data_IF_588213651983
#
_entry.id   IF_588213651983
#
_cell.length_a   1.000
_cell.length_b   1.000
_cell.length_c   1.000
_cell.angle_alpha   90.00
_cell.angle_beta   90.00
_cell.angle_gamma   90.00
#
_symmetry.space_group_name_H-M   'P 1'
#
loop_
_entity.id
_entity.type
_entity.pdbx_description
1 polymer ?
2 polymer ?
3 non-polymer ?
4 non-polymer ?
5 non-polymer ?
6 non-polymer ?
7 water ?
#
# COMPACT_ATOMS: atom_id res chain seq x y z
N UNK A 20 -0.45 25.28 11.25
CA UNK A 20 -0.95 24.75 9.95
C UNK A 20 -0.19 23.51 9.48
N UNK A 21 1.15 23.57 9.46
CA UNK A 21 1.97 22.43 9.03
C UNK A 21 2.01 21.27 10.02
N UNK A 22 1.18 21.33 11.04
CA UNK A 22 1.14 20.27 12.06
C UNK A 22 0.91 18.89 11.47
N UNK A 23 -0.15 18.74 10.68
CA UNK A 23 -0.45 17.44 10.09
C UNK A 23 0.66 16.92 9.20
N UNK A 24 1.15 17.79 8.31
CA UNK A 24 2.21 17.43 7.39
C UNK A 24 3.53 17.16 8.10
N UNK A 25 3.82 17.91 9.17
CA UNK A 25 5.06 17.69 9.94
C UNK A 25 5.07 16.24 10.43
N UNK A 26 3.93 15.80 10.96
CA UNK A 26 3.80 14.44 11.47
C UNK A 26 4.02 13.38 10.39
N UNK A 27 3.30 13.50 9.27
CA UNK A 27 3.43 12.54 8.20
C UNK A 27 4.85 12.41 7.70
N UNK A 28 5.52 13.55 7.56
CA UNK A 28 6.91 13.56 7.10
C UNK A 28 7.79 12.92 8.16
N UNK A 29 7.51 13.26 9.41
CA UNK A 29 8.27 12.73 10.53
C UNK A 29 8.22 11.21 10.65
N UNK A 30 7.03 10.63 10.49
CA UNK A 30 6.88 9.18 10.62
C UNK A 30 7.11 8.33 9.36
N UNK A 31 7.38 8.97 8.23
CA UNK A 31 7.60 8.22 6.98
C UNK A 31 8.78 7.24 7.09
N UNK A 32 8.52 5.95 6.82
CA UNK A 32 9.53 4.89 6.89
C UNK A 32 10.74 5.16 6.01
N UNK A 33 11.91 4.76 6.49
CA UNK A 33 13.11 4.95 5.70
C UNK A 33 13.25 3.76 4.76
N UNK A 34 14.45 3.60 4.18
CA UNK A 34 14.72 2.51 3.25
C UNK A 34 14.60 1.13 3.88
N UNK A 35 14.02 0.18 3.14
CA UNK A 35 13.88 -1.19 3.61
C UNK A 35 14.38 -2.10 2.50
N UNK A 36 15.33 -2.98 2.83
CA UNK A 36 15.86 -3.89 1.82
C UNK A 36 15.17 -5.24 1.90
N UNK A 37 15.23 -6.00 0.81
CA UNK A 37 14.60 -7.32 0.76
C UNK A 37 15.54 -8.45 1.11
N UNK A 38 16.84 -8.21 0.98
CA UNK A 38 17.83 -9.24 1.28
C UNK A 38 18.02 -10.17 0.09
N UNK A 39 17.71 -9.69 -1.11
CA UNK A 39 17.84 -10.50 -2.31
C UNK A 39 19.27 -10.67 -2.79
N UNK A 40 19.61 -11.87 -3.23
CA UNK A 40 20.95 -12.18 -3.75
C UNK A 40 20.94 -11.82 -5.23
N UNK A 41 21.39 -10.61 -5.57
CA UNK A 41 21.41 -10.18 -6.95
C UNK A 41 22.54 -10.81 -7.76
N UNK A 42 23.26 -11.73 -7.14
CA UNK A 42 24.36 -12.39 -7.82
C UNK A 42 23.91 -13.78 -8.28
N UNK A 43 22.72 -14.17 -7.84
CA UNK A 43 22.14 -15.46 -8.21
C UNK A 43 21.20 -15.25 -9.39
N UNK A 44 21.11 -16.24 -10.30
CA UNK A 44 20.25 -16.15 -11.48
C UNK A 44 18.78 -15.96 -11.11
N UNK A 45 18.10 -15.09 -11.84
CA UNK A 45 16.70 -14.83 -11.60
C UNK A 45 15.88 -16.10 -11.83
N UNK A 46 14.96 -16.36 -10.91
CA UNK A 46 14.08 -17.51 -11.02
C UNK A 46 12.81 -17.14 -10.30
N UNK A 47 11.70 -17.75 -10.70
CA UNK A 47 10.40 -17.48 -10.11
C UNK A 47 10.41 -17.65 -8.60
N UNK A 48 11.00 -18.75 -8.12
CA UNK A 48 11.05 -19.04 -6.70
C UNK A 48 11.89 -18.01 -5.95
N UNK A 49 13.04 -17.69 -6.51
CA UNK A 49 13.93 -16.71 -5.88
C UNK A 49 13.31 -15.31 -5.81
N UNK A 50 12.77 -14.84 -6.92
CA UNK A 50 12.16 -13.51 -6.97
C UNK A 50 10.96 -13.38 -6.04
N UNK A 51 10.03 -14.33 -6.13
CA UNK A 51 8.84 -14.31 -5.29
C UNK A 51 9.16 -14.50 -3.81
N UNK A 52 10.16 -15.34 -3.51
CA UNK A 52 10.54 -15.55 -2.11
C UNK A 52 11.13 -14.26 -1.56
N UNK A 53 11.83 -13.50 -2.40
CA UNK A 53 12.40 -12.24 -1.97
C UNK A 53 11.31 -11.19 -1.81
N UNK A 54 10.31 -11.21 -2.69
CA UNK A 54 9.20 -10.26 -2.58
C UNK A 54 8.41 -10.55 -1.31
N UNK A 55 8.17 -11.82 -1.03
CA UNK A 55 7.42 -12.19 0.18
C UNK A 55 8.18 -11.72 1.43
N UNK A 56 9.48 -11.95 1.46
CA UNK A 56 10.31 -11.52 2.59
C UNK A 56 10.23 -10.01 2.73
N UNK A 57 10.30 -9.31 1.59
CA UNK A 57 10.21 -7.85 1.61
C UNK A 57 8.86 -7.43 2.18
N UNK A 58 7.82 -8.21 1.89
CA UNK A 58 6.50 -7.88 2.42
C UNK A 58 6.48 -8.02 3.93
N UNK A 59 7.14 -9.07 4.42
CA UNK A 59 7.20 -9.32 5.86
C UNK A 59 7.93 -8.15 6.54
N UNK A 60 9.03 -7.72 5.95
CA UNK A 60 9.82 -6.62 6.52
C UNK A 60 9.08 -5.28 6.47
N UNK A 61 8.44 -4.98 5.34
CA UNK A 61 7.69 -3.74 5.21
C UNK A 61 6.46 -3.74 6.09
N UNK A 62 5.89 -4.92 6.31
CA UNK A 62 4.69 -4.99 7.15
C UNK A 62 5.02 -4.47 8.55
N UNK A 63 6.19 -4.83 9.05
CA UNK A 63 6.65 -4.37 10.36
C UNK A 63 6.68 -2.85 10.38
N UNK A 64 7.21 -2.26 9.30
CA UNK A 64 7.29 -0.80 9.24
C UNK A 64 5.90 -0.16 9.11
N UNK A 65 5.01 -0.81 8.36
CA UNK A 65 3.66 -0.27 8.18
C UNK A 65 2.93 -0.28 9.52
N UNK A 66 3.16 -1.33 10.32
CA UNK A 66 2.54 -1.44 11.63
C UNK A 66 2.99 -0.28 12.54
N UNK A 67 4.30 -0.03 12.58
CA UNK A 67 4.83 1.05 13.42
C UNK A 67 4.46 2.41 12.87
N UNK A 68 4.36 2.52 11.55
CA UNK A 68 3.99 3.77 10.90
C UNK A 68 2.53 4.11 11.23
N UNK A 69 1.65 3.15 10.95
CA UNK A 69 0.21 3.32 11.20
C UNK A 69 -0.07 3.71 12.66
N UNK A 70 0.54 3.00 13.58
CA UNK A 70 0.36 3.28 15.02
C UNK A 70 0.72 4.73 15.38
N UNK A 71 1.58 5.37 14.59
CA UNK A 71 1.99 6.74 14.87
C UNK A 71 1.19 7.80 14.13
N UNK A 72 0.24 7.37 13.29
CA UNK A 72 -0.57 8.30 12.54
C UNK A 72 -1.51 9.07 13.44
N UNK A 73 -1.74 10.36 13.16
CA UNK A 73 -2.64 11.12 14.00
C UNK A 73 -4.01 10.46 14.15
N UNK A 74 -4.49 10.38 15.38
CA UNK A 74 -5.79 9.80 15.66
C UNK A 74 -5.97 8.31 15.48
N UNK A 75 -4.93 7.59 15.06
CA UNK A 75 -5.05 6.14 14.85
C UNK A 75 -5.47 5.38 16.11
N UNK A 76 -5.04 5.89 17.27
CA UNK A 76 -5.35 5.25 18.54
C UNK A 76 -6.80 5.40 18.94
N UNK A 77 -7.52 6.30 18.28
CA UNK A 77 -8.94 6.50 18.58
C UNK A 77 -9.71 5.25 18.15
N UNK A 78 -9.18 4.53 17.17
CA UNK A 78 -9.82 3.33 16.66
C UNK A 78 -9.75 2.20 17.67
N UNK A 79 -10.73 1.31 17.62
CA UNK A 79 -10.73 0.16 18.52
C UNK A 79 -9.53 -0.72 18.14
N UNK A 80 -8.91 -1.35 19.13
CA UNK A 80 -7.75 -2.19 18.87
C UNK A 80 -7.94 -3.15 17.71
N UNK A 81 -9.05 -3.88 17.71
CA UNK A 81 -9.29 -4.84 16.64
C UNK A 81 -9.45 -4.20 15.27
N UNK A 82 -9.91 -2.95 15.23
CA UNK A 82 -10.05 -2.30 13.94
C UNK A 82 -8.68 -1.82 13.49
N UNK A 83 -7.85 -1.42 14.45
CA UNK A 83 -6.50 -0.97 14.15
C UNK A 83 -5.78 -2.06 13.35
N UNK A 84 -5.85 -3.28 13.86
CA UNK A 84 -5.22 -4.41 13.21
C UNK A 84 -5.91 -4.71 11.87
N UNK A 85 -7.23 -4.63 11.87
CA UNK A 85 -8.00 -4.89 10.67
C UNK A 85 -7.63 -4.02 9.48
N UNK A 86 -7.69 -2.69 9.63
CA UNK A 86 -7.35 -1.85 8.49
C UNK A 86 -5.94 -2.11 7.97
N UNK A 87 -4.99 -2.35 8.86
CA UNK A 87 -3.63 -2.62 8.42
C UNK A 87 -3.59 -3.92 7.61
N UNK A 88 -4.31 -4.93 8.09
CA UNK A 88 -4.36 -6.22 7.42
C UNK A 88 -5.09 -6.21 6.07
N UNK A 89 -6.04 -5.30 5.87
CA UNK A 89 -6.73 -5.24 4.59
C UNK A 89 -6.01 -4.30 3.60
N UNK A 90 -5.46 -3.22 4.12
CA UNK A 90 -4.80 -2.22 3.28
C UNK A 90 -3.31 -2.31 3.00
N UNK A 91 -2.59 -3.22 3.64
CA UNK A 91 -1.15 -3.29 3.43
C UNK A 91 -0.72 -3.37 1.97
N UNK A 92 -1.42 -4.17 1.16
CA UNK A 92 -1.06 -4.31 -0.26
C UNK A 92 -1.13 -2.98 -1.01
N UNK A 93 -2.22 -2.25 -0.85
CA UNK A 93 -2.37 -0.98 -1.54
C UNK A 93 -1.37 0.06 -1.06
N UNK A 94 -1.11 0.04 0.25
CA UNK A 94 -0.16 0.98 0.84
C UNK A 94 1.24 0.72 0.29
N UNK A 95 1.66 -0.55 0.30
CA UNK A 95 2.98 -0.91 -0.17
C UNK A 95 3.19 -0.71 -1.65
N UNK A 96 2.14 -0.94 -2.43
CA UNK A 96 2.23 -0.75 -3.88
C UNK A 96 2.36 0.74 -4.17
N UNK A 97 1.56 1.54 -3.47
CA UNK A 97 1.55 2.98 -3.67
C UNK A 97 2.92 3.60 -3.37
N UNK A 98 3.50 3.22 -2.23
CA UNK A 98 4.81 3.73 -1.83
C UNK A 98 5.88 3.23 -2.79
N UNK A 99 5.77 1.98 -3.23
CA UNK A 99 6.72 1.40 -4.16
C UNK A 99 6.65 2.18 -5.46
N UNK A 100 5.43 2.56 -5.84
CA UNK A 100 5.23 3.32 -7.05
C UNK A 100 5.95 4.66 -6.96
N UNK A 101 5.90 5.25 -5.77
CA UNK A 101 6.55 6.55 -5.53
C UNK A 101 8.07 6.40 -5.59
N UNK A 102 8.59 5.34 -4.98
CA UNK A 102 10.03 5.08 -4.98
C UNK A 102 10.52 4.94 -6.43
N UNK A 103 9.75 4.24 -7.24
CA UNK A 103 10.11 4.01 -8.63
C UNK A 103 10.15 5.34 -9.39
N UNK A 104 9.16 6.16 -9.13
CA UNK A 104 9.07 7.45 -9.78
C UNK A 104 10.27 8.32 -9.44
N UNK A 105 10.56 8.42 -8.15
CA UNK A 105 11.68 9.24 -7.68
C UNK A 105 13.08 8.68 -7.88
N UNK A 106 13.22 7.36 -7.88
CA UNK A 106 14.54 6.73 -8.02
C UNK A 106 14.99 6.36 -9.43
N UNK A 107 14.05 6.02 -10.30
CA UNK A 107 14.40 5.64 -11.67
C UNK A 107 13.35 6.10 -12.68
N UNK A 108 12.66 7.19 -12.35
CA UNK A 108 11.64 7.78 -13.21
C UNK A 108 10.65 6.76 -13.79
N UNK A 109 10.25 5.80 -12.97
CA UNK A 109 9.29 4.77 -13.37
C UNK A 109 9.77 3.77 -14.43
N UNK A 110 11.06 3.79 -14.77
CA UNK A 110 11.56 2.86 -15.77
C UNK A 110 11.53 1.42 -15.30
N UNK A 111 11.70 1.22 -14.00
CA UNK A 111 11.66 -0.12 -13.43
C UNK A 111 10.88 -0.04 -12.12
N UNK A 112 10.51 -1.20 -11.58
CA UNK A 112 9.79 -1.22 -10.31
C UNK A 112 10.81 -1.31 -9.19
N UNK A 113 10.94 -0.22 -8.45
CA UNK A 113 11.88 -0.13 -7.34
C UNK A 113 11.29 -0.67 -6.02
N UNK A 114 11.18 -2.00 -5.92
CA UNK A 114 10.63 -2.64 -4.72
C UNK A 114 11.53 -2.35 -3.51
N UNK A 115 12.84 -2.53 -3.69
CA UNK A 115 13.84 -2.28 -2.66
C UNK A 115 15.16 -1.99 -3.37
N UNK A 116 16.11 -1.37 -2.66
CA UNK A 116 17.39 -1.07 -3.31
C UNK A 116 18.06 -2.31 -3.87
N UNK A 117 17.83 -3.45 -3.22
CA UNK A 117 18.41 -4.72 -3.65
C UNK A 117 17.44 -5.59 -4.42
N UNK A 118 16.29 -5.04 -4.79
CA UNK A 118 15.30 -5.79 -5.55
C UNK A 118 14.60 -4.83 -6.53
N UNK A 119 15.29 -4.54 -7.62
CA UNK A 119 14.77 -3.66 -8.65
C UNK A 119 14.35 -4.53 -9.84
N UNK A 120 13.09 -4.43 -10.24
CA UNK A 120 12.59 -5.22 -11.34
C UNK A 120 12.74 -4.57 -12.71
N UNK A 121 13.38 -5.30 -13.62
CA UNK A 121 13.54 -4.86 -15.00
C UNK A 121 12.52 -5.73 -15.72
N UNK A 122 12.36 -5.55 -17.04
CA UNK A 122 11.37 -6.34 -17.79
C UNK A 122 11.58 -7.84 -17.63
N UNK A 123 12.84 -8.26 -17.54
CA UNK A 123 13.15 -9.68 -17.42
C UNK A 123 12.57 -10.27 -16.14
N UNK A 124 12.80 -9.58 -15.02
CA UNK A 124 12.28 -10.04 -13.75
C UNK A 124 10.77 -9.95 -13.72
N UNK A 125 10.21 -8.96 -14.42
CA UNK A 125 8.76 -8.81 -14.48
C UNK A 125 8.17 -10.06 -15.11
N UNK A 126 8.87 -10.59 -16.11
CA UNK A 126 8.43 -11.80 -16.79
C UNK A 126 8.71 -13.07 -15.98
N UNK A 127 9.89 -13.16 -15.38
CA UNK A 127 10.23 -14.34 -14.59
C UNK A 127 9.38 -14.48 -13.32
N UNK A 128 8.83 -13.36 -12.86
CA UNK A 128 7.99 -13.35 -11.66
C UNK A 128 6.59 -13.88 -11.96
N UNK A 129 6.26 -14.00 -13.24
CA UNK A 129 4.97 -14.49 -13.70
C UNK A 129 3.81 -13.55 -13.33
N UNK A 130 4.13 -12.28 -13.11
CA UNK A 130 3.11 -11.29 -12.79
C UNK A 130 3.45 -10.02 -13.56
N UNK A 131 3.72 -10.22 -14.85
CA UNK A 131 4.08 -9.12 -15.72
C UNK A 131 2.91 -8.14 -15.88
N UNK A 132 1.71 -8.64 -16.12
CA UNK A 132 0.57 -7.73 -16.29
C UNK A 132 0.37 -6.87 -15.04
N UNK A 133 0.56 -7.46 -13.87
CA UNK A 133 0.39 -6.69 -12.65
C UNK A 133 1.52 -5.69 -12.50
N UNK A 134 2.73 -6.08 -12.88
CA UNK A 134 3.87 -5.16 -12.79
C UNK A 134 3.64 -3.97 -13.71
N UNK A 135 3.03 -4.23 -14.88
CA UNK A 135 2.74 -3.18 -15.85
C UNK A 135 1.80 -2.14 -15.27
N UNK A 136 0.78 -2.59 -14.56
CA UNK A 136 -0.16 -1.66 -13.96
C UNK A 136 0.55 -0.87 -12.87
N UNK A 137 1.41 -1.54 -12.10
CA UNK A 137 2.13 -0.85 -11.04
C UNK A 137 3.04 0.21 -11.65
N UNK A 138 3.67 -0.13 -12.77
CA UNK A 138 4.56 0.84 -13.43
C UNK A 138 3.70 1.99 -13.96
N UNK A 139 2.50 1.67 -14.43
CA UNK A 139 1.59 2.70 -14.93
C UNK A 139 1.25 3.65 -13.77
N UNK A 140 0.91 3.08 -12.62
CA UNK A 140 0.60 3.89 -11.45
C UNK A 140 1.79 4.79 -11.16
N UNK A 141 2.98 4.20 -11.23
CA UNK A 141 4.21 4.94 -10.99
C UNK A 141 4.34 6.12 -11.94
N UNK A 142 3.97 5.90 -13.20
CA UNK A 142 4.05 6.93 -14.21
C UNK A 142 3.13 8.10 -13.88
N UNK A 143 1.95 7.79 -13.34
CA UNK A 143 0.97 8.81 -12.96
C UNK A 143 1.60 9.85 -12.01
N UNK A 144 2.42 9.40 -11.07
CA UNK A 144 3.06 10.35 -10.14
C UNK A 144 3.73 11.46 -10.93
N UNK A 145 4.24 11.11 -12.11
CA UNK A 145 4.90 12.08 -12.95
C UNK A 145 3.87 12.82 -13.81
N UNK A 146 3.01 12.06 -14.48
CA UNK A 146 2.00 12.66 -15.34
C UNK A 146 1.13 13.69 -14.60
N UNK A 147 0.99 13.52 -13.28
CA UNK A 147 0.17 14.45 -12.49
C UNK A 147 0.98 15.42 -11.64
N UNK A 148 2.30 15.28 -11.66
CA UNK A 148 3.15 16.15 -10.85
C UNK A 148 2.73 16.08 -9.38
N UNK A 149 2.61 14.87 -8.86
CA UNK A 149 2.23 14.68 -7.46
C UNK A 149 3.34 15.21 -6.54
N UNK A 150 2.96 16.05 -5.59
CA UNK A 150 3.92 16.61 -4.67
C UNK A 150 4.20 15.62 -3.55
N UNK A 151 5.39 15.68 -2.95
CA UNK A 151 5.74 14.77 -1.86
C UNK A 151 4.70 14.83 -0.74
N UNK A 152 4.08 16.01 -0.58
CA UNK A 152 3.07 16.22 0.45
C UNK A 152 1.75 15.53 0.07
N UNK A 153 1.37 15.63 -1.19
CA UNK A 153 0.14 15.00 -1.66
C UNK A 153 0.35 13.49 -1.54
N UNK A 154 1.55 13.04 -1.88
CA UNK A 154 1.87 11.63 -1.79
C UNK A 154 1.62 11.13 -0.36
N UNK A 155 2.26 11.78 0.61
CA UNK A 155 2.11 11.40 2.02
C UNK A 155 0.66 11.34 2.48
N UNK A 156 -0.12 12.38 2.18
CA UNK A 156 -1.51 12.40 2.60
C UNK A 156 -2.36 11.33 1.93
N UNK A 157 -2.12 11.10 0.64
CA UNK A 157 -2.85 10.08 -0.09
C UNK A 157 -2.51 8.71 0.47
N UNK A 158 -1.24 8.50 0.83
CA UNK A 158 -0.84 7.22 1.36
C UNK A 158 -1.52 6.97 2.68
N UNK A 159 -1.58 8.00 3.52
CA UNK A 159 -2.24 7.88 4.82
C UNK A 159 -3.71 7.48 4.57
N UNK A 160 -4.37 8.20 3.67
CA UNK A 160 -5.77 7.91 3.35
C UNK A 160 -5.99 6.47 2.85
N UNK A 161 -5.00 5.89 2.19
CA UNK A 161 -5.14 4.51 1.71
C UNK A 161 -5.30 3.49 2.84
N UNK A 162 -4.84 3.82 4.05
CA UNK A 162 -4.97 2.91 5.19
C UNK A 162 -6.43 2.83 5.65
N UNK A 163 -7.21 3.86 5.31
CA UNK A 163 -8.61 3.94 5.68
C UNK A 163 -9.50 3.83 4.44
N UNK A 164 -9.06 3.04 3.47
CA UNK A 164 -9.80 2.90 2.23
C UNK A 164 -10.37 1.53 1.92
N UNK A 165 -10.37 0.62 2.89
CA UNK A 165 -10.92 -0.71 2.65
C UNK A 165 -11.44 -1.32 3.96
N UNK A 166 -12.75 -1.53 4.02
CA UNK A 166 -13.38 -2.10 5.21
C UNK A 166 -14.43 -3.16 4.91
N UNK A 167 -14.75 -4.02 5.90
CA UNK A 167 -15.76 -5.05 5.66
C UNK A 167 -17.11 -4.39 5.43
N UNK A 168 -17.92 -4.97 4.55
CA UNK A 168 -19.23 -4.41 4.27
C UNK A 168 -20.13 -4.43 5.52
N UNK A 169 -19.86 -5.35 6.44
CA UNK A 169 -20.63 -5.45 7.67
C UNK A 169 -20.16 -4.43 8.71
N UNK A 170 -19.22 -3.58 8.32
CA UNK A 170 -18.73 -2.55 9.23
C UNK A 170 -17.69 -3.04 10.23
N UNK A 171 -16.99 -2.10 10.85
CA UNK A 171 -15.95 -2.41 11.83
C UNK A 171 -16.54 -2.46 13.24
N UNK A 172 -15.72 -2.83 14.23
CA UNK A 172 -16.16 -2.89 15.62
C UNK A 172 -16.78 -1.57 15.99
N UNK A 173 -16.04 -0.49 15.78
CA UNK A 173 -16.57 0.83 16.06
C UNK A 173 -16.45 1.65 14.79
N UNK A 174 -17.42 1.47 13.90
CA UNK A 174 -17.46 2.14 12.61
C UNK A 174 -17.47 3.67 12.75
N UNK A 175 -18.07 4.17 13.82
CA UNK A 175 -18.14 5.62 14.02
C UNK A 175 -16.78 6.31 14.15
N UNK A 176 -15.86 5.76 14.95
CA UNK A 176 -14.56 6.38 15.09
C UNK A 176 -13.76 6.32 13.79
N UNK A 177 -13.99 5.27 13.01
CA UNK A 177 -13.30 5.12 11.75
C UNK A 177 -13.77 6.15 10.73
N UNK A 178 -15.08 6.34 10.65
CA UNK A 178 -15.65 7.29 9.71
C UNK A 178 -15.15 8.68 10.04
N UNK A 179 -15.04 8.97 11.33
CA UNK A 179 -14.59 10.28 11.76
C UNK A 179 -13.14 10.46 11.34
N UNK A 180 -12.36 9.41 11.50
CA UNK A 180 -10.95 9.43 11.15
C UNK A 180 -10.74 9.55 9.65
N UNK A 181 -11.49 8.78 8.86
CA UNK A 181 -11.35 8.84 7.42
C UNK A 181 -11.76 10.23 6.91
N UNK A 182 -12.81 10.77 7.50
CA UNK A 182 -13.30 12.08 7.10
C UNK A 182 -12.26 13.16 7.35
N UNK A 183 -11.55 13.07 8.46
CA UNK A 183 -10.54 14.06 8.77
C UNK A 183 -9.35 13.98 7.82
N UNK A 184 -8.98 12.77 7.43
CA UNK A 184 -7.87 12.60 6.50
C UNK A 184 -8.23 13.11 5.09
N UNK A 185 -9.51 13.08 4.74
CA UNK A 185 -9.94 13.60 3.45
C UNK A 185 -9.84 15.11 3.56
N UNK A 186 -10.25 15.63 4.71
CA UNK A 186 -10.19 17.06 4.98
C UNK A 186 -8.75 17.56 4.87
N UNK A 187 -7.80 16.80 5.41
CA UNK A 187 -6.40 17.20 5.34
C UNK A 187 -5.91 17.23 3.91
N UNK A 188 -6.30 16.24 3.12
CA UNK A 188 -5.87 16.18 1.72
C UNK A 188 -6.42 17.42 1.00
N UNK A 189 -7.64 17.81 1.37
CA UNK A 189 -8.29 18.98 0.78
C UNK A 189 -7.56 20.25 1.22
N UNK A 190 -7.01 20.23 2.43
CA UNK A 190 -6.27 21.37 2.98
C UNK A 190 -4.98 21.58 2.20
N UNK A 191 -4.27 20.49 1.94
CA UNK A 191 -3.02 20.55 1.21
C UNK A 191 -3.21 21.13 -0.17
N UNK A 192 -4.27 20.71 -0.85
CA UNK A 192 -4.55 21.20 -2.19
C UNK A 192 -4.83 22.71 -2.13
N UNK A 193 -5.75 23.11 -1.25
CA UNK A 193 -6.11 24.51 -1.11
C UNK A 193 -4.98 25.38 -0.57
N UNK A 194 -3.84 24.75 -0.29
CA UNK A 194 -2.68 25.46 0.24
C UNK A 194 -2.15 26.51 -0.73
N UNK A 195 -1.48 26.06 -1.78
CA UNK A 195 -0.92 26.96 -2.78
C UNK A 195 -1.92 27.28 -3.88
N UNK A 196 -3.19 27.41 -3.49
CA UNK A 196 -4.26 27.71 -4.44
C UNK A 196 -5.27 28.66 -3.82
N UNK A 197 -5.73 29.62 -4.61
CA UNK A 197 -6.71 30.59 -4.14
C UNK A 197 -7.96 30.48 -5.00
N UNK A 198 -7.84 29.71 -6.07
CA UNK A 198 -8.94 29.50 -6.99
C UNK A 198 -9.69 28.21 -6.61
N UNK A 199 -10.94 28.34 -6.16
CA UNK A 199 -11.78 27.19 -5.76
C UNK A 199 -12.06 26.19 -6.88
N UNK A 200 -11.89 26.62 -8.12
CA UNK A 200 -12.12 25.75 -9.26
C UNK A 200 -10.89 24.90 -9.53
N UNK A 201 -9.73 25.42 -9.16
CA UNK A 201 -8.47 24.71 -9.34
C UNK A 201 -8.38 23.61 -8.30
N UNK A 202 -8.84 23.93 -7.09
CA UNK A 202 -8.83 22.97 -5.99
C UNK A 202 -9.71 21.78 -6.34
N UNK A 203 -10.93 22.06 -6.82
CA UNK A 203 -11.84 20.98 -7.18
C UNK A 203 -11.26 20.08 -8.25
N UNK A 204 -10.55 20.66 -9.22
CA UNK A 204 -9.94 19.89 -10.30
C UNK A 204 -8.79 19.02 -9.82
N UNK A 205 -8.01 19.54 -8.87
CA UNK A 205 -6.90 18.77 -8.33
C UNK A 205 -7.43 17.62 -7.45
N UNK A 206 -8.47 17.90 -6.69
CA UNK A 206 -9.08 16.90 -5.82
C UNK A 206 -9.62 15.75 -6.65
N UNK A 207 -10.22 16.11 -7.78
CA UNK A 207 -10.78 15.12 -8.69
C UNK A 207 -9.70 14.18 -9.19
N UNK A 208 -8.55 14.74 -9.58
CA UNK A 208 -7.43 13.95 -10.09
C UNK A 208 -6.81 13.05 -9.03
N UNK A 209 -6.68 13.57 -7.83
CA UNK A 209 -6.09 12.80 -6.75
C UNK A 209 -6.98 11.65 -6.32
N UNK A 210 -8.28 11.90 -6.23
CA UNK A 210 -9.20 10.85 -5.83
C UNK A 210 -9.27 9.79 -6.92
N UNK A 211 -9.16 10.22 -8.17
CA UNK A 211 -9.18 9.29 -9.29
C UNK A 211 -7.92 8.43 -9.17
N UNK A 212 -6.82 9.07 -8.80
CA UNK A 212 -5.58 8.36 -8.65
C UNK A 212 -5.70 7.34 -7.51
N UNK A 213 -6.25 7.78 -6.37
CA UNK A 213 -6.44 6.90 -5.22
C UNK A 213 -7.26 5.67 -5.57
N UNK A 214 -8.35 5.87 -6.31
CA UNK A 214 -9.22 4.78 -6.74
C UNK A 214 -8.45 3.77 -7.61
N UNK A 215 -7.61 4.27 -8.53
CA UNK A 215 -6.88 3.38 -9.42
C UNK A 215 -5.95 2.41 -8.70
N UNK A 216 -5.67 2.67 -7.43
CA UNK A 216 -4.80 1.78 -6.66
C UNK A 216 -5.53 0.48 -6.31
N UNK A 217 -6.82 0.56 -6.02
CA UNK A 217 -7.58 -0.62 -5.62
C UNK A 217 -7.64 -1.78 -6.61
N UNK A 218 -7.89 -1.49 -7.90
CA UNK A 218 -7.95 -2.60 -8.87
C UNK A 218 -6.60 -3.30 -8.97
N UNK A 219 -5.52 -2.54 -8.81
CA UNK A 219 -4.18 -3.10 -8.88
C UNK A 219 -3.93 -3.98 -7.66
N UNK A 220 -4.33 -3.49 -6.48
CA UNK A 220 -4.14 -4.25 -5.26
C UNK A 220 -4.95 -5.54 -5.33
N UNK A 221 -6.17 -5.48 -5.87
CA UNK A 221 -6.98 -6.69 -5.98
C UNK A 221 -6.31 -7.74 -6.86
N UNK A 222 -5.67 -7.30 -7.95
CA UNK A 222 -5.00 -8.25 -8.83
C UNK A 222 -3.85 -8.92 -8.09
N UNK A 223 -3.17 -8.16 -7.24
CA UNK A 223 -2.06 -8.69 -6.48
C UNK A 223 -2.59 -9.61 -5.37
N UNK A 224 -3.75 -9.28 -4.83
CA UNK A 224 -4.38 -10.10 -3.80
C UNK A 224 -4.70 -11.47 -4.37
N UNK A 225 -5.35 -11.48 -5.54
CA UNK A 225 -5.70 -12.74 -6.18
C UNK A 225 -4.43 -13.54 -6.46
N UNK A 226 -3.42 -12.86 -6.99
CA UNK A 226 -2.15 -13.50 -7.33
C UNK A 226 -1.41 -14.10 -6.12
N UNK A 227 -1.27 -13.34 -5.05
CA UNK A 227 -0.56 -13.89 -3.89
C UNK A 227 -1.36 -15.02 -3.24
N UNK A 228 -2.68 -14.89 -3.27
CA UNK A 228 -3.55 -15.93 -2.71
C UNK A 228 -3.31 -17.24 -3.47
N UNK A 229 -3.41 -17.20 -4.80
CA UNK A 229 -3.19 -18.39 -5.60
C UNK A 229 -1.80 -18.95 -5.33
N UNK A 230 -0.81 -18.06 -5.20
CA UNK A 230 0.55 -18.48 -4.95
C UNK A 230 0.74 -19.15 -3.58
N UNK A 231 0.04 -18.65 -2.57
CA UNK A 231 0.14 -19.24 -1.23
C UNK A 231 -0.34 -20.68 -1.30
N UNK A 232 -1.53 -20.85 -1.87
CA UNK A 232 -2.16 -22.16 -2.02
C UNK A 232 -1.23 -23.19 -2.67
N UNK A 233 -0.49 -22.80 -3.71
CA UNK A 233 0.41 -23.74 -4.37
C UNK A 233 1.89 -23.49 -4.11
N UNK A 234 2.20 -22.73 -3.07
CA UNK A 234 3.58 -22.42 -2.72
C UNK A 234 4.49 -23.65 -2.60
N UNK A 235 4.01 -24.67 -1.90
CA UNK A 235 4.80 -25.89 -1.71
C UNK A 235 5.15 -26.57 -3.04
N UNK A 236 4.35 -26.31 -4.07
CA UNK A 236 4.58 -26.91 -5.37
C UNK A 236 5.52 -26.12 -6.28
N UNK A 237 5.79 -24.85 -5.96
CA UNK A 237 6.68 -24.04 -6.78
C UNK A 237 7.92 -23.58 -6.04
N UNK A 238 8.07 -24.05 -4.80
CA UNK A 238 9.23 -23.71 -3.97
C UNK A 238 9.28 -22.26 -3.54
N UNK A 239 8.11 -21.64 -3.41
CA UNK A 239 8.04 -20.24 -2.99
C UNK A 239 7.74 -20.20 -1.50
N UNK A 240 8.59 -19.50 -0.75
CA UNK A 240 8.43 -19.40 0.69
C UNK A 240 7.67 -18.15 1.13
N UNK A 241 6.73 -18.34 2.06
CA UNK A 241 5.94 -17.25 2.61
C UNK A 241 6.25 -17.09 4.09
N UNK A 242 6.74 -15.90 4.50
CA UNK A 242 7.04 -15.68 5.92
C UNK A 242 5.77 -15.86 6.73
N UNK A 243 5.91 -15.95 8.04
CA UNK A 243 4.76 -16.18 8.92
C UNK A 243 3.58 -15.21 8.90
N UNK A 244 3.84 -13.91 9.04
CA UNK A 244 2.74 -12.95 9.03
C UNK A 244 2.03 -12.90 7.68
N UNK A 245 2.81 -13.00 6.61
CA UNK A 245 2.27 -12.98 5.27
C UNK A 245 1.32 -14.17 5.06
N UNK A 246 1.79 -15.37 5.40
CA UNK A 246 0.98 -16.58 5.26
C UNK A 246 -0.34 -16.46 6.02
N UNK A 247 -0.27 -15.91 7.24
CA UNK A 247 -1.45 -15.74 8.07
C UNK A 247 -2.45 -14.74 7.49
N UNK A 248 -1.96 -13.55 7.13
CA UNK A 248 -2.84 -12.53 6.58
C UNK A 248 -3.43 -12.91 5.23
N UNK A 249 -2.63 -13.58 4.40
CA UNK A 249 -3.12 -13.96 3.07
C UNK A 249 -4.13 -15.12 3.11
N UNK A 250 -4.12 -15.91 4.18
CA UNK A 250 -5.03 -17.04 4.30
C UNK A 250 -6.27 -16.68 5.12
N UNK A 251 -6.15 -15.67 5.97
CA UNK A 251 -7.28 -15.27 6.80
C UNK A 251 -7.96 -13.98 6.36
N UNK A 252 -7.18 -12.95 6.07
CA UNK A 252 -7.76 -11.66 5.68
C UNK A 252 -7.99 -11.44 4.19
N UNK A 253 -6.99 -11.78 3.37
CA UNK A 253 -7.14 -11.58 1.94
C UNK A 253 -8.39 -12.27 1.38
N UNK A 254 -8.68 -13.52 1.81
CA UNK A 254 -9.87 -14.20 1.29
C UNK A 254 -11.16 -13.39 1.52
N UNK A 255 -11.26 -12.75 2.68
CA UNK A 255 -12.44 -11.95 2.97
C UNK A 255 -12.58 -10.84 1.94
N UNK A 256 -11.45 -10.42 1.37
CA UNK A 256 -11.48 -9.36 0.36
C UNK A 256 -11.89 -9.95 -0.97
N UNK A 257 -11.24 -11.04 -1.33
CA UNK A 257 -11.53 -11.71 -2.59
C UNK A 257 -12.97 -12.21 -2.66
N UNK A 258 -13.54 -12.60 -1.52
CA UNK A 258 -14.92 -13.11 -1.51
C UNK A 258 -15.96 -12.00 -1.41
N UNK A 259 -15.53 -10.75 -1.39
CA UNK A 259 -16.47 -9.65 -1.33
C UNK A 259 -16.98 -9.21 0.04
N UNK A 260 -16.50 -9.85 1.11
CA UNK A 260 -16.92 -9.49 2.46
C UNK A 260 -16.26 -8.17 2.90
N UNK A 261 -15.07 -7.92 2.38
CA UNK A 261 -14.31 -6.71 2.66
C UNK A 261 -14.12 -6.02 1.32
N UNK A 262 -14.48 -4.75 1.24
CA UNK A 262 -14.38 -4.00 0.00
C UNK A 262 -13.72 -2.63 0.10
N UNK A 263 -13.16 -2.16 -1.01
CA UNK A 263 -12.51 -0.86 -1.06
C UNK A 263 -13.56 0.24 -1.06
N UNK A 264 -13.19 1.40 -0.57
CA UNK A 264 -14.08 2.56 -0.54
C UNK A 264 -13.61 3.38 -1.73
N UNK A 265 -14.47 3.51 -2.74
CA UNK A 265 -14.12 4.28 -3.93
C UNK A 265 -14.74 5.67 -3.85
N UNK A 266 -14.00 6.67 -4.31
CA UNK A 266 -14.53 8.01 -4.35
C UNK A 266 -15.54 8.08 -5.49
N UNK A 267 -15.11 7.68 -6.68
CA UNK A 267 -16.00 7.69 -7.85
C UNK A 267 -16.57 6.32 -8.10
N UNK A 268 -17.60 6.26 -8.94
CA UNK A 268 -18.26 4.99 -9.26
C UNK A 268 -17.71 4.38 -10.55
N UNK B 1 0.58 -16.12 17.52
CA UNK B 1 0.90 -15.93 16.08
C UNK B 1 2.04 -14.93 15.93
N UNK B 2 2.67 -14.91 14.75
CA UNK B 2 3.76 -13.99 14.48
C UNK B 2 3.23 -12.55 14.49
N UNK B 3 2.09 -12.32 13.85
CA UNK B 3 1.50 -10.99 13.81
C UNK B 3 1.27 -10.47 15.23
N UNK B 4 0.64 -11.30 16.07
CA UNK B 4 0.37 -10.90 17.44
C UNK B 4 1.71 -10.59 18.10
N UNK B 5 2.72 -11.39 17.79
CA UNK B 5 4.05 -11.17 18.35
C UNK B 5 4.57 -9.79 17.98
N UNK B 6 4.49 -9.46 16.70
CA UNK B 6 4.96 -8.17 16.21
C UNK B 6 4.12 -7.02 16.75
N UNK B 7 2.82 -7.23 16.86
CA UNK B 7 1.94 -6.19 17.39
C UNK B 7 2.33 -5.84 18.83
N UNK B 8 2.67 -6.85 19.62
CA UNK B 8 3.06 -6.62 21.00
C UNK B 8 4.36 -5.84 21.08
N UNK B 9 5.34 -6.21 20.25
CA UNK B 9 6.64 -5.54 20.22
C UNK B 9 6.51 -4.01 20.20
#
# INVERSE_FOLDING_TARGET
GSPGISGGGGGSHIEGYECQPIFLNVLEAIEPGVVCAGHDNNQPDSFAALLSSLNELGERQLVHVVKWAKALPGFRNLHVDDQMAVIQYSWMGLMVFAMGWRSFTNVNSRMLYFAPDLVFNEYRMHKSRMYSQCVRMRHLSQEFGWLQITPQEFLCMKALLLFSIIPVDGLKNQKFFDELRMNYIKELDRIIACKRKNPTSCSRRFYQLTKLLDSVQPIARELHQFTFDLLIKSHMVSVDFPEMMAEIISVQVPKILSGKVKPIYFHTQ
SRWAEVWDDNSKVSR
#
